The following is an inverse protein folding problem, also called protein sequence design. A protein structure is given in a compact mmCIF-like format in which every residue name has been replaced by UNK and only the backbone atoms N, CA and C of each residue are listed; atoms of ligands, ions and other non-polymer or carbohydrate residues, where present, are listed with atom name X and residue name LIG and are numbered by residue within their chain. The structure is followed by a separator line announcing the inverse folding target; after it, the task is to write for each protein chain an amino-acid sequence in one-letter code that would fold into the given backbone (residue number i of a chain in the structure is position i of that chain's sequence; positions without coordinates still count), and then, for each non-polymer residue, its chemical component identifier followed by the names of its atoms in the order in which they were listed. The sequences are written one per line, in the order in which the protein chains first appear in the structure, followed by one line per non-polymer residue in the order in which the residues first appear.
data_IF_862129478374
#
_entry.id   IF_862129478374
#
_cell.length_a   1.000
_cell.length_b   1.000
_cell.length_c   1.000
_cell.angle_alpha   90.00
_cell.angle_beta   90.00
_cell.angle_gamma   90.00
#
_symmetry.space_group_name_H-M   'P 1'
#
loop_
_entity.id
_entity.type
_entity.pdbx_description
1 polymer ?
#
# COMPACT_ATOMS: atom_id res chain seq x y z
N UNK A 1 -19.40 8.48 -6.39
CA UNK A 1 -18.65 7.41 -6.43
C UNK A 1 -17.93 7.65 -8.23
N UNK A 2 -18.57 7.16 -8.63
CA UNK A 2 -18.31 7.04 -10.43
C UNK A 2 -17.81 8.48 -10.87
N UNK A 3 -18.54 9.61 -11.14
CA UNK A 3 -18.04 11.06 -11.17
C UNK A 3 -16.96 11.64 -10.41
N UNK A 4 -16.73 11.04 -8.79
CA UNK A 4 -15.10 11.38 -8.30
C UNK A 4 -14.42 10.45 -8.92
N UNK A 5 -14.19 9.27 -9.57
CA UNK A 5 -13.31 8.70 -10.16
C UNK A 5 -12.78 9.28 -11.65
N UNK A 6 -13.82 9.65 -12.20
CA UNK A 6 -13.81 10.06 -13.58
C UNK A 6 -13.03 11.50 -13.59
N UNK A 7 -12.66 12.30 -12.51
CA UNK A 7 -11.99 13.37 -11.77
C UNK A 7 -11.01 12.81 -11.68
N UNK A 8 -10.52 11.89 -11.26
CA UNK A 8 -9.22 11.48 -11.37
C UNK A 8 -8.47 10.77 -12.45
N UNK A 9 -9.00 9.84 -13.31
CA UNK A 9 -8.08 8.87 -14.07
C UNK A 9 -9.24 8.58 -14.80
N UNK A 10 -8.72 8.46 -16.36
CA UNK A 10 -9.98 7.71 -17.08
C UNK A 10 -10.74 6.46 -17.07
N UNK A 11 -10.16 5.58 -16.51
CA UNK A 11 -10.45 4.19 -16.01
C UNK A 11 -9.82 3.64 -15.11
N UNK A 12 -10.44 2.36 -14.42
CA UNK A 12 -9.45 1.78 -13.54
C UNK A 12 -8.51 0.81 -14.27
N UNK A 13 -7.54 0.38 -13.60
CA UNK A 13 -6.26 -0.31 -14.24
C UNK A 13 -6.14 -1.48 -13.05
N UNK A 14 -5.42 -2.64 -13.56
CA UNK A 14 -5.49 -3.86 -12.93
C UNK A 14 -3.78 -3.77 -13.03
N UNK A 15 -3.42 -3.86 -11.34
CA UNK A 15 -1.80 -4.14 -10.89
C UNK A 15 -0.92 -4.74 -11.90
N UNK A 16 -1.65 -6.03 -11.84
CA UNK A 16 -1.05 -7.27 -12.88
C UNK A 16 -0.43 -6.51 -14.06
N UNK A 17 -0.59 -5.30 -14.59
CA UNK A 17 -0.46 -4.26 -15.93
C UNK A 17 0.65 -3.79 -15.75
N UNK A 18 0.50 -3.59 -14.35
CA UNK A 18 1.40 -2.25 -14.05
C UNK A 18 2.49 -2.65 -14.29
N UNK A 19 3.72 -1.97 -15.30
CA UNK A 19 5.14 -1.98 -15.21
C UNK A 19 5.98 -0.75 -14.43
N UNK A 20 5.98 0.07 -13.24
CA UNK A 20 6.64 1.05 -12.80
C UNK A 20 7.31 0.25 -11.90
N UNK A 21 7.99 1.46 -11.66
CA UNK A 21 8.62 1.19 -10.04
C UNK A 21 7.48 1.70 -8.99
N UNK A 22 7.62 1.09 -7.77
CA UNK A 22 7.10 1.84 -6.56
C UNK A 22 7.72 1.46 -5.69
N UNK A 23 8.28 2.49 -4.67
CA UNK A 23 9.06 1.91 -3.08
C UNK A 23 8.18 1.06 -2.33
N UNK A 24 6.43 1.78 -1.87
CA UNK A 24 5.60 1.10 -1.33
C UNK A 24 4.54 0.79 -2.21
N UNK A 25 3.82 -0.26 -1.94
CA UNK A 25 2.75 -1.17 -2.09
C UNK A 25 1.35 -0.94 -0.72
N UNK A 26 0.42 0.09 -0.90
CA UNK A 26 -0.24 -0.05 0.03
C UNK A 26 -1.79 -1.42 -0.15
N UNK A 27 -2.45 -1.99 0.27
CA UNK A 27 -3.64 -3.16 0.03
C UNK A 27 -4.56 -2.76 1.01
N UNK A 28 -5.54 -2.69 0.90
CA UNK A 28 -6.67 -2.15 1.25
C UNK A 28 -7.40 -3.81 2.15
N UNK A 29 -6.96 -4.98 1.57
CA UNK A 29 -7.52 -6.11 1.58
C UNK A 29 -6.84 -6.99 2.09
N UNK A 30 -6.54 -8.07 2.81
CA UNK A 30 -5.66 -9.21 3.08
C UNK A 30 -5.47 -10.21 2.11
N UNK A 31 -6.78 -10.29 0.66
CA UNK A 31 -6.61 -11.13 -0.43
C UNK A 31 -6.20 -10.26 -1.50
N UNK A 32 -6.35 -8.54 -1.70
CA UNK A 32 -5.47 -8.32 -2.40
C UNK A 32 -4.11 -8.25 -2.26
N UNK A 33 -3.88 -7.81 -0.92
CA UNK A 33 -2.20 -8.20 -0.33
C UNK A 33 -1.73 -9.35 -1.01
N UNK A 34 -2.46 -10.65 -0.77
CA UNK A 34 -2.12 -11.45 -0.90
C UNK A 34 -2.08 -11.78 -2.94
N UNK A 35 -2.52 -11.61 -3.70
CA UNK A 35 -2.42 -11.37 -5.10
C UNK A 35 -1.54 -10.52 -5.40
N UNK A 36 -1.53 -9.36 -4.60
CA UNK A 36 -0.17 -8.48 -5.35
C UNK A 36 1.36 -9.21 -4.85
N UNK A 37 1.38 -9.69 -3.11
CA UNK A 37 2.64 -10.40 -3.00
C UNK A 37 2.80 -11.79 -3.96
N UNK A 38 2.14 -12.30 -3.97
CA UNK A 38 2.44 -13.41 -5.50
C UNK A 38 2.64 -13.01 -7.03
N UNK A 39 1.68 -12.08 -7.36
CA UNK A 39 2.43 -11.62 -8.50
C UNK A 39 4.22 -10.82 -8.54
N UNK A 40 4.33 -10.09 -7.49
CA UNK A 40 5.28 -9.55 -7.23
C UNK A 40 6.59 -10.76 -7.51
N UNK A 41 5.99 -12.14 -6.27
CA UNK A 41 7.19 -12.87 -5.76
C UNK A 41 6.99 -13.71 -7.55
N UNK A 42 5.97 -13.92 -8.62
CA UNK A 42 6.05 -14.38 -9.65
C UNK A 42 6.57 -13.56 -10.80
N UNK A 43 7.63 -12.58 -10.74
CA UNK A 43 7.28 -11.17 -11.34
C UNK A 43 9.22 -11.53 -11.48
N UNK A 44 9.81 -11.48 -13.02
CA UNK A 44 11.32 -11.30 -12.89
C UNK A 44 11.85 -10.15 -12.41
N UNK A 45 12.71 -10.25 -11.87
CA UNK A 45 14.00 -9.22 -11.05
C UNK A 45 14.75 -8.87 -12.32
N UNK A 46 14.15 -8.04 -12.71
CA UNK A 46 15.09 -7.00 -13.59
C UNK A 46 15.85 -6.25 -12.77
N UNK A 47 15.54 -5.53 -11.67
CA UNK A 47 15.91 -3.65 -11.43
C UNK A 47 16.94 -4.11 -9.61
N UNK A 48 16.52 -5.42 -9.27
CA UNK A 48 17.00 -5.48 -7.77
C UNK A 48 16.38 -4.41 -7.02
N UNK A 49 15.20 -3.63 -7.28
CA UNK A 49 14.15 -2.96 -6.79
C UNK A 49 13.82 -3.43 -5.29
N UNK A 50 14.13 -2.72 -4.02
CA UNK A 50 13.39 -3.45 -3.08
C UNK A 50 11.71 -2.65 -2.75
N UNK A 51 10.82 -3.68 -2.49
CA UNK A 51 9.36 -2.72 -2.47
C UNK A 51 9.22 -3.29 -0.91
N UNK A 52 8.21 -2.51 -0.56
CA UNK A 52 7.37 -2.72 0.68
C UNK A 52 5.93 -2.84 -0.07
N UNK A 53 5.28 -3.57 1.29
CA UNK A 53 4.17 -4.30 0.74
C UNK A 53 3.28 -4.30 2.35
N UNK A 54 2.30 -3.11 2.03
CA UNK A 54 1.63 -2.89 3.40
C UNK A 54 0.09 -3.16 3.21
N UNK A 55 0.03 -4.07 3.94
CA UNK A 55 -1.82 -4.03 4.26
C UNK A 55 -2.43 -3.63 5.39
N UNK A 56 -3.60 -2.72 5.03
CA UNK A 56 -4.35 -1.87 5.98
C UNK A 56 -5.57 -2.51 5.85
N UNK A 57 -6.78 -3.57 6.73
CA UNK A 57 -8.05 -3.68 6.06
C UNK A 57 -9.02 -2.41 6.37
N UNK A 58 -9.43 -2.32 5.17
CA UNK A 58 -10.48 -1.41 5.08
C UNK A 58 -11.63 -2.12 4.98
N UNK A 59 -12.89 -1.74 5.20
CA UNK A 59 -14.31 -2.31 4.68
C UNK A 59 -15.21 -1.98 3.67
N UNK A 60 -15.46 -2.38 2.86
CA UNK A 60 -15.77 -2.20 1.37
C UNK A 60 -17.37 -1.23 1.57
N UNK A 61 -17.49 -0.15 1.97
CA UNK A 61 -18.35 1.04 2.76
C UNK A 61 -18.04 2.52 2.71
N UNK A 62 -18.52 3.19 2.01
CA UNK A 62 -18.56 4.74 1.82
C UNK A 62 -17.42 5.69 3.26
N UNK A 63 -17.96 5.38 4.39
CA UNK A 63 -17.49 5.84 5.51
C UNK A 63 -15.98 5.26 5.98
N UNK A 64 -15.89 4.03 6.35
CA UNK A 64 -14.82 3.22 6.00
C UNK A 64 -13.97 3.62 4.74
N UNK A 65 -14.54 3.95 3.83
CA UNK A 65 -13.09 4.27 3.07
C UNK A 65 -12.41 5.60 3.07
N UNK A 66 -13.56 6.17 3.72
CA UNK A 66 -13.20 8.01 3.77
C UNK A 66 -12.19 7.68 5.42
N UNK A 67 -12.61 7.21 6.16
CA UNK A 67 -11.88 7.49 7.30
C UNK A 67 -10.53 6.28 7.02
N UNK A 68 -10.15 5.50 5.88
CA UNK A 68 -9.24 4.51 6.10
C UNK A 68 -8.68 5.41 5.37
N UNK A 69 -8.67 5.56 4.17
CA UNK A 69 -7.91 7.49 3.51
C UNK A 69 -7.02 8.01 3.95
N UNK A 70 -7.94 8.64 4.99
CA UNK A 70 -7.53 9.66 6.04
C UNK A 70 -5.97 8.42 6.93
N UNK A 71 -6.46 7.93 7.40
CA UNK A 71 -5.21 7.01 7.85
C UNK A 71 -3.59 6.76 7.06
N UNK A 72 -4.75 6.36 5.79
CA UNK A 72 -3.40 5.87 4.88
C UNK A 72 -2.39 7.50 4.37
N UNK A 73 -3.24 8.08 4.43
CA UNK A 73 -2.82 10.12 3.80
C UNK A 73 -1.85 10.00 5.12
N UNK A 74 -1.80 9.75 6.65
CA UNK A 74 -0.99 9.69 7.80
C UNK A 74 0.03 8.77 7.69
N UNK A 75 0.05 7.80 7.55
CA UNK A 75 0.93 6.72 7.09
C UNK A 75 1.80 7.08 5.71
N UNK A 76 1.42 7.31 4.86
CA UNK A 76 2.53 7.90 4.02
C UNK A 76 2.94 9.27 3.84
N UNK A 77 2.43 10.25 4.97
CA UNK A 77 3.09 11.06 4.99
C UNK A 77 4.34 10.97 6.33
N UNK A 78 4.23 9.83 6.94
CA UNK A 78 5.04 9.41 8.45
C UNK A 78 6.32 8.58 7.61
N UNK A 79 5.94 7.56 6.38
CA UNK A 79 6.76 7.05 5.56
C UNK A 79 7.89 8.26 4.73
N UNK A 80 7.11 9.44 4.00
CA UNK A 80 7.74 10.23 3.69
C UNK A 80 9.07 11.40 4.17
N UNK A 81 8.45 11.39 5.58
CA UNK A 81 9.33 11.92 6.60
C UNK A 81 10.77 11.18 6.74
N UNK A 82 10.63 9.99 6.52
CA UNK A 82 11.63 8.94 7.23
C UNK A 82 12.71 9.72 6.54
N UNK A 83 14.37 9.66 6.80
CA UNK A 83 15.85 9.75 6.14
C UNK A 83 16.30 8.47 5.25
N UNK A 84 15.58 7.18 6.12
CA UNK A 84 15.82 5.91 5.97
C UNK A 84 14.96 5.04 6.16
N UNK A 85 14.21 4.93 4.72
CA UNK A 85 12.44 4.34 4.82
C UNK A 85 12.94 2.89 5.23
N UNK A 86 13.77 2.04 4.35
CA UNK A 86 14.25 0.70 4.38
C UNK A 86 14.21 -0.01 6.11
N UNK A 87 15.38 0.91 6.55
CA UNK A 87 15.49 0.75 8.44
C UNK A 87 14.72 1.77 8.99
N UNK A 88 14.09 2.30 8.65
CA UNK A 88 13.11 3.07 9.58
C UNK A 88 11.46 2.38 9.30
N UNK A 89 10.92 1.53 8.75
CA UNK A 89 10.18 1.21 8.59
C UNK A 89 9.02 0.28 9.32
N UNK A 90 9.75 -0.30 10.28
CA UNK A 90 9.11 -1.00 11.14
C UNK A 90 8.38 -0.40 12.18
N UNK A 91 9.67 0.37 13.00
CA UNK A 91 9.12 1.25 13.73
C UNK A 91 7.86 2.60 13.43
N UNK A 92 7.89 2.86 12.75
CA UNK A 92 7.14 3.46 11.48
C UNK A 92 5.56 2.84 11.67
N UNK A 93 5.45 1.17 11.13
CA UNK A 93 4.71 0.59 11.47
C UNK A 93 3.87 0.35 12.81
N UNK A 94 4.96 0.11 13.54
CA UNK A 94 4.47 -0.07 15.21
C UNK A 94 4.11 1.41 15.52
N UNK A 95 4.50 2.41 15.25
CA UNK A 95 3.71 3.43 16.01
C UNK A 95 2.30 3.94 15.36
N UNK A 96 2.40 3.65 13.97
CA UNK A 96 0.96 3.70 12.69
C UNK A 96 0.11 2.51 13.45
N UNK A 97 0.18 1.44 14.16
CA UNK A 97 -0.79 0.60 14.27
C UNK A 97 -1.33 0.85 15.76
N UNK A 98 -0.34 1.68 16.74
CA UNK A 98 -0.91 1.96 17.78
C UNK A 98 -2.17 3.62 17.85
N UNK A 99 -2.01 4.06 17.10
CA UNK A 99 -3.04 5.15 16.43
C UNK A 99 -3.88 4.65 15.54
N UNK A 100 -3.72 3.49 14.54
CA UNK A 100 -4.79 3.17 13.54
C UNK A 100 -6.15 2.32 14.80
N UNK A 101 -5.18 1.30 15.11
CA UNK A 101 -5.45 0.62 16.12
C UNK A 101 -6.03 -0.58 15.74
N UNK A 102 -5.26 -0.99 14.41
CA UNK A 102 -6.13 -1.72 13.26
C UNK A 102 -4.37 -2.77 13.61
N UNK A 103 -4.85 -3.66 12.57
CA UNK A 103 -3.11 -5.01 12.53
C UNK A 103 -2.73 -4.51 11.24
N UNK A 104 -1.90 -4.45 11.08
CA UNK A 104 -0.99 -4.11 9.51
C UNK A 104 0.01 -5.45 9.30
N UNK A 105 -0.25 -5.80 7.89
CA UNK A 105 0.74 -6.62 7.67
C UNK A 105 1.86 -5.91 6.86
N UNK A 106 2.73 -6.57 6.95
CA UNK A 106 3.68 -6.07 5.88
C UNK A 106 4.96 -6.71 5.71
N UNK A 107 4.98 -7.50 4.16
CA UNK A 107 6.33 -7.86 3.77
C UNK A 107 7.35 -7.25 2.46
N UNK A 108 7.91 -7.71 2.53
CA UNK A 108 9.29 -6.53 1.61
C UNK A 108 9.70 -7.67 0.14
N UNK A 109 9.85 -7.33 -1.21
CA UNK A 109 9.71 -7.92 -2.57
C UNK A 109 10.68 -7.39 -3.29
N UNK A 110 11.47 -8.03 -4.56
CA UNK A 110 12.58 -7.70 -5.07
C UNK A 110 11.74 -7.70 -6.30
N UNK A 111 12.05 -6.24 -7.13
CA UNK A 111 11.69 -6.71 -8.30
C UNK A 111 12.61 -6.12 -9.63
#
# INVERSE_FOLDING_TARGET
MLDRNRRVKPHPERFQEYKGLSDVIICCEERVYGEVYEFLMNAQIEHCHLVHIINMDIEDNEEEAITGAALLCQLCTMLEKSADLDTEIEGILSNFENICKRRILHAVCFL
#
